data_IF_053266407248
#
_entry.id   IF_053266407248
#
_cell.length_a   1.000
_cell.length_b   1.000
_cell.length_c   1.000
_cell.angle_alpha   90.00
_cell.angle_beta   90.00
_cell.angle_gamma   90.00
#
_symmetry.space_group_name_H-M   'P 1'
#
loop_
_entity.id
_entity.type
_entity.pdbx_description
1 polymer ?
#
# COMPACT_ATOMS: atom_id res chain seq x y z
N UNK A 1 5.05 32.16 -2.78
CA UNK A 1 5.45 31.68 -3.72
C UNK A 1 5.07 30.15 -3.79
N UNK A 2 4.58 29.60 -4.85
CA UNK A 2 4.13 28.40 -5.35
C UNK A 2 5.32 27.68 -5.02
N UNK A 3 4.78 26.61 -4.16
CA UNK A 3 5.79 25.46 -3.33
C UNK A 3 5.47 24.00 -4.47
N UNK A 4 6.28 24.07 -5.32
CA UNK A 4 6.81 23.44 -6.21
C UNK A 4 7.12 21.51 -5.47
N UNK A 5 6.00 21.04 -5.32
CA UNK A 5 6.27 19.80 -4.40
C UNK A 5 6.54 18.15 -6.18
N UNK A 6 7.74 17.62 -5.88
CA UNK A 6 7.62 16.71 -6.42
C UNK A 6 7.12 15.26 -5.75
N UNK A 7 6.68 14.77 -6.69
CA UNK A 7 6.11 12.92 -5.94
C UNK A 7 6.57 12.16 -7.02
N UNK A 8 7.32 11.06 -6.38
CA UNK A 8 7.49 9.69 -6.99
C UNK A 8 6.82 9.56 -8.35
N UNK A 9 6.36 8.98 -9.84
CA UNK A 9 5.85 8.84 -10.35
C UNK A 9 4.35 7.91 -10.25
N UNK A 10 4.86 6.80 -9.48
CA UNK A 10 3.81 5.98 -8.67
C UNK A 10 3.12 6.37 -7.97
N UNK A 11 3.52 7.74 -6.91
CA UNK A 11 2.60 8.57 -6.09
C UNK A 11 1.68 9.36 -7.39
N UNK A 12 2.19 10.10 -7.85
CA UNK A 12 1.55 11.15 -9.02
C UNK A 12 0.62 10.23 -9.98
N UNK A 13 0.64 9.07 -10.17
CA UNK A 13 -0.47 8.29 -11.29
C UNK A 13 -1.88 8.26 -10.12
N UNK A 14 -1.49 7.46 -8.83
CA UNK A 14 -2.32 7.58 -7.91
C UNK A 14 -2.85 8.91 -7.47
N UNK A 15 -2.40 9.97 -7.27
CA UNK A 15 -2.92 10.76 -7.10
C UNK A 15 -3.82 11.59 -8.13
N UNK A 16 -3.42 11.42 -9.13
CA UNK A 16 -4.17 12.08 -10.24
C UNK A 16 -5.60 10.76 -10.00
N UNK A 17 -5.68 9.56 -9.80
CA UNK A 17 -7.10 9.00 -10.23
C UNK A 17 -7.70 9.18 -8.68
N UNK A 18 -7.21 9.11 -7.62
CA UNK A 18 -8.07 9.98 -6.28
C UNK A 18 -8.27 11.18 -6.69
N UNK A 19 -7.99 11.96 -7.23
CA UNK A 19 -8.41 13.49 -7.66
C UNK A 19 -9.56 13.62 -8.62
N UNK A 20 -9.25 12.43 -9.81
CA UNK A 20 -10.48 12.38 -10.34
C UNK A 20 -11.62 11.32 -9.90
N UNK A 21 -11.28 10.53 -9.42
CA UNK A 21 -12.80 9.90 -7.99
C UNK A 21 -13.37 11.10 -7.41
N UNK A 22 -12.80 12.22 -6.88
CA UNK A 22 -13.61 13.45 -6.53
C UNK A 22 -13.80 14.39 -7.68
N UNK A 23 -13.65 14.28 -8.86
CA UNK A 23 -14.31 15.02 -9.69
C UNK A 23 -13.28 16.00 -9.26
N UNK A 24 -11.96 17.13 -8.76
CA UNK A 24 -11.09 17.46 -8.65
C UNK A 24 -10.24 17.64 -9.77
N UNK A 25 -8.95 18.55 -9.71
CA UNK A 25 -7.62 19.05 -9.95
C UNK A 25 -6.56 18.33 -9.27
N UNK A 26 -5.72 17.40 -9.20
CA UNK A 26 -4.90 17.10 -8.51
C UNK A 26 -4.34 18.32 -7.50
N UNK A 27 -3.95 19.52 -7.83
CA UNK A 27 -3.69 20.56 -7.01
C UNK A 27 -4.56 20.75 -6.53
N UNK A 28 -5.42 21.17 -6.52
CA UNK A 28 -6.82 21.64 -5.46
C UNK A 28 -6.92 20.44 -4.78
N UNK A 29 -7.08 19.12 -5.01
CA UNK A 29 -7.02 17.90 -4.00
C UNK A 29 -5.93 17.74 -2.98
N UNK A 30 -5.00 18.40 -3.25
CA UNK A 30 -3.56 18.58 -2.33
C UNK A 30 -4.02 19.83 -1.65
N UNK A 31 -4.15 20.57 -1.90
CA UNK A 31 -4.40 21.66 -1.22
C UNK A 31 -5.90 21.49 -0.13
N UNK A 32 -6.76 20.97 -0.68
CA UNK A 32 -7.55 20.63 0.04
C UNK A 32 -7.19 19.69 1.39
N UNK A 33 -6.69 18.57 1.13
CA UNK A 33 -5.94 17.61 1.97
C UNK A 33 -5.04 18.21 3.00
N UNK A 34 -3.88 19.16 2.55
CA UNK A 34 -3.26 19.93 3.30
C UNK A 34 -4.42 20.90 4.35
N UNK A 35 -5.10 21.67 3.84
CA UNK A 35 -6.21 22.50 4.69
C UNK A 35 -6.87 21.69 5.47
N UNK A 36 -7.17 20.49 5.77
CA UNK A 36 -8.04 19.94 6.30
C UNK A 36 -6.63 18.86 7.24
N UNK A 37 -5.94 18.60 7.26
CA UNK A 37 -5.42 17.83 8.79
C UNK A 37 -3.97 19.27 8.67
N UNK A 38 -3.64 20.17 8.01
CA UNK A 38 -2.63 20.91 8.56
C UNK A 38 -3.21 21.97 9.41
N UNK A 39 -4.05 22.68 8.90
CA UNK A 39 -5.13 23.82 9.33
C UNK A 39 -5.77 22.67 10.94
N UNK A 40 -6.20 21.71 11.24
CA UNK A 40 -6.45 21.02 12.08
C UNK A 40 -5.57 20.65 13.40
N UNK A 41 -4.44 20.97 12.63
CA UNK A 41 -3.06 20.34 13.67
C UNK A 41 -2.10 21.75 13.80
N UNK A 42 -2.18 22.88 13.16
CA UNK A 42 -1.26 23.79 13.12
C UNK A 42 -1.97 25.11 12.63
N UNK A 43 -2.57 25.89 13.41
CA UNK A 43 -3.66 27.69 13.78
C UNK A 43 -2.75 28.15 11.96
N UNK A 44 -2.13 27.74 11.21
CA UNK A 44 -0.96 28.12 10.33
C UNK A 44 -1.77 27.94 9.15
N UNK A 45 -1.05 29.27 8.19
CA UNK A 45 -1.58 29.51 6.33
C UNK A 45 -1.24 28.27 6.07
N UNK A 46 -1.90 27.43 4.98
CA UNK A 46 -1.17 26.52 4.33
C UNK A 46 -0.25 26.28 3.17
N UNK A 47 0.54 27.75 2.75
CA UNK A 47 1.47 28.81 2.38
C UNK A 47 2.63 28.18 3.02
N UNK A 48 2.84 28.24 4.03
CA UNK A 48 4.02 27.71 5.14
C UNK A 48 4.02 26.16 5.27
N UNK A 49 2.85 25.23 5.03
CA UNK A 49 3.69 24.11 5.20
C UNK A 49 4.88 23.64 4.56
N UNK A 50 5.74 22.79 5.03
CA UNK A 50 6.81 21.66 4.37
C UNK A 50 6.58 21.18 3.16
N UNK A 51 7.57 20.98 2.16
CA UNK A 51 6.99 20.35 1.28
C UNK A 51 7.16 18.82 2.02
N UNK A 52 8.05 18.37 2.62
CA UNK A 52 8.25 16.65 3.10
C UNK A 52 7.18 16.72 3.48
N UNK A 53 6.21 17.48 4.29
CA UNK A 53 4.85 17.30 5.08
C UNK A 53 4.26 17.29 4.31
N UNK A 54 3.75 17.71 3.04
CA UNK A 54 2.83 17.97 2.13
C UNK A 54 2.61 16.10 1.47
N UNK A 55 4.35 15.63 1.38
CA UNK A 55 4.38 14.85 0.38
C UNK A 55 4.06 13.44 1.43
N UNK A 56 4.18 13.47 2.67
CA UNK A 56 3.96 11.97 3.64
C UNK A 56 2.24 12.74 4.07
N UNK A 57 1.67 13.63 4.01
CA UNK A 57 0.67 13.74 3.90
C UNK A 57 -0.53 13.10 2.82
N UNK A 58 -0.06 13.30 1.66
CA UNK A 58 -0.22 12.83 0.26
C UNK A 58 -0.04 11.05 0.60
N UNK A 59 0.99 10.50 0.73
CA UNK A 59 1.13 9.31 0.72
C UNK A 59 0.53 8.46 1.58
N UNK A 60 0.05 9.19 3.24
CA UNK A 60 -0.63 8.20 3.99
C UNK A 60 -2.30 8.45 3.25
N UNK A 61 -2.50 9.46 3.04
CA UNK A 61 -3.81 9.64 2.83
C UNK A 61 -4.30 8.59 1.47
N UNK A 62 -3.56 8.39 0.39
CA UNK A 62 -3.63 7.02 -0.53
C UNK A 62 -3.31 6.12 0.13
N UNK A 63 -2.95 5.33 1.19
CA UNK A 63 -2.54 4.21 1.56
C UNK A 63 -4.31 3.87 2.66
N UNK A 64 -4.85 4.98 3.02
CA UNK A 64 -6.25 5.01 3.86
C UNK A 64 -7.22 4.44 2.81
N UNK A 65 -6.89 5.14 1.08
CA UNK A 65 -8.04 5.17 0.66
C UNK A 65 -7.98 3.45 -0.06
N UNK A 66 -6.20 3.18 0.06
CA UNK A 66 -6.14 1.90 -0.56
C UNK A 66 -6.74 0.80 0.27
N UNK A 67 -7.01 1.27 1.45
CA UNK A 67 -6.99 0.25 2.64
C UNK A 67 -8.73 -0.09 2.61
N UNK A 68 -9.35 1.35 2.68
CA UNK A 68 -10.76 1.08 2.75
C UNK A 68 -11.08 0.16 1.31
N UNK A 69 -10.71 0.67 0.54
CA UNK A 69 -11.50 -0.33 -1.23
C UNK A 69 -11.35 -2.09 -0.49
N UNK A 70 -9.73 -2.03 -0.06
CA UNK A 70 -9.29 -3.38 0.27
C UNK A 70 -10.70 -4.10 1.22
N UNK A 71 -11.14 -3.09 2.37
CA UNK A 71 -11.77 -3.22 3.28
C UNK A 71 -13.15 -3.40 2.57
N UNK A 72 -13.97 -3.19 1.59
CA UNK A 72 -15.04 -3.28 0.86
C UNK A 72 -14.67 -4.41 0.03
N UNK A 73 -14.03 -5.13 -0.30
CA UNK A 73 -13.36 -6.29 -0.98
C UNK A 73 -13.84 -7.42 0.53
N UNK A 74 -15.02 -8.25 -0.18
CA UNK A 74 -15.75 -9.27 0.44
C UNK A 74 -13.96 -9.65 1.20
N UNK A 75 -14.01 -9.90 2.37
CA UNK A 75 -12.93 -11.17 2.55
C UNK A 75 -13.54 -12.92 2.13
N UNK A 76 -12.92 -13.28 1.41
CA UNK A 76 -13.19 -14.69 0.51
C UNK A 76 -13.98 -15.66 1.90
N UNK A 77 -14.94 -16.27 1.71
CA UNK A 77 -15.75 -16.60 2.48
C UNK A 77 -15.89 -17.94 2.78
N UNK A 78 -14.89 -18.76 1.83
CA UNK A 78 -14.20 -20.09 1.90
C UNK A 78 -12.87 -19.91 0.73
N UNK A 79 -12.40 -21.66 1.62
CA UNK A 79 -10.86 -21.76 1.58
C UNK A 79 -10.64 -22.07 -0.49
N UNK A 80 -12.33 -21.72 -0.78
CA UNK A 80 -11.86 -22.54 -2.33
C UNK A 80 -11.68 -21.07 -3.54
N UNK A 81 -12.57 -19.29 -2.54
CA UNK A 81 -12.10 -18.65 -3.01
C UNK A 81 -10.63 -18.24 -3.52
N UNK A 82 -10.18 -18.76 -2.28
CA UNK A 82 -8.76 -18.50 -2.09
C UNK A 82 -7.87 -19.62 -3.24
N UNK A 83 -8.46 -20.06 -4.03
CA UNK A 83 -7.58 -20.97 -5.28
C UNK A 83 -6.97 -20.14 -6.14
N UNK A 84 -5.70 -20.30 -6.18
CA UNK A 84 -4.81 -19.70 -7.29
C UNK A 84 -5.21 -19.97 -8.36
N UNK A 85 -5.42 -18.86 -9.17
CA UNK A 85 -5.69 -19.15 -10.67
C UNK A 85 -4.75 -19.66 -11.49
N UNK A 86 -3.69 -19.69 -11.03
CA UNK A 86 -2.33 -20.88 -11.65
C UNK A 86 -2.81 -22.05 -10.90
N UNK A 87 -2.93 -23.06 -12.03
CA UNK A 87 -3.23 -24.31 -11.69
C UNK A 87 -1.72 -24.64 -10.90
N UNK A 88 -1.53 -25.79 -9.74
CA UNK A 88 -0.39 -26.06 -9.17
C UNK A 88 0.66 -27.33 -10.06
N UNK A 89 1.92 -27.39 -9.68
CA UNK A 89 2.72 -27.80 -10.72
C UNK A 89 2.20 -29.61 -10.50
N UNK A 90 2.12 -30.36 -11.99
CA UNK A 90 1.61 -32.16 -11.77
C UNK A 90 2.77 -32.73 -10.42
N UNK A 91 1.75 -33.13 -9.60
CA UNK A 91 1.98 -34.24 -8.45
C UNK A 91 1.67 -33.20 -7.27
N UNK A 92 1.53 -32.17 -7.09
CA UNK A 92 1.02 -31.35 -6.15
C UNK A 92 -0.43 -30.77 -5.82
N UNK A 93 -0.89 -30.26 -4.88
CA UNK A 93 -2.16 -30.06 -4.68
C UNK A 93 -2.00 -28.75 -4.32
N UNK A 94 -3.16 -27.62 -4.90
CA UNK A 94 -3.06 -26.24 -4.62
C UNK A 94 -3.26 -25.77 -3.07
N UNK A 95 -3.33 -26.86 -2.38
CA UNK A 95 -3.63 -26.78 -0.62
C UNK A 95 -1.58 -26.55 -0.38
N UNK A 96 -1.31 -27.59 -0.99
CA UNK A 96 0.23 -27.39 -0.52
C UNK A 96 0.92 -26.27 -1.12
N UNK A 97 0.70 -25.91 -2.60
CA UNK A 97 1.13 -24.02 -2.26
C UNK A 97 0.59 -22.84 -1.06
N UNK A 98 -0.52 -23.35 -0.94
CA UNK A 98 -1.25 -22.13 0.41
C UNK A 98 -0.82 -22.30 1.66
N UNK A 99 -0.73 -24.03 1.87
CA UNK A 99 0.10 -24.28 3.24
C UNK A 99 1.45 -23.98 2.79
N UNK A 100 2.25 -22.95 2.72
CA UNK A 100 3.45 -22.65 2.78
C UNK A 100 4.11 -23.20 4.29
N UNK A 101 5.20 -23.79 4.24
CA UNK A 101 5.98 -24.28 5.09
C UNK A 101 6.23 -23.33 6.54
N UNK A 102 5.75 -23.79 7.20
CA UNK A 102 5.07 -22.62 8.34
C UNK A 102 6.86 -22.47 8.87
N UNK A 103 7.63 -21.63 8.99
CA UNK A 103 8.89 -21.44 9.55
C UNK A 103 8.96 -22.34 11.45
N UNK A 104 9.80 -22.86 11.19
CA UNK A 104 9.77 -24.23 12.15
C UNK A 104 9.52 -25.44 12.03
N UNK A 105 9.23 -26.46 10.63
CA UNK A 105 8.73 -27.47 10.54
C UNK A 105 10.04 -27.72 9.97
N UNK A 106 10.96 -26.69 9.20
CA UNK A 106 12.20 -27.80 8.80
C UNK A 106 13.28 -28.35 9.61
N UNK A 107 13.39 -29.52 9.38
CA UNK A 107 14.40 -30.20 10.03
C UNK A 107 16.06 -29.85 10.39
N UNK A 108 16.30 -29.88 11.81
CA UNK A 108 17.61 -29.86 11.84
C UNK A 108 18.54 -29.87 10.59
N UNK A 109 18.90 -30.71 9.97
CA UNK A 109 19.80 -30.76 8.66
C UNK A 109 19.70 -29.88 7.28
N UNK A 110 17.91 -28.98 7.39
CA UNK A 110 17.47 -28.32 6.26
C UNK A 110 18.45 -26.45 6.87
N UNK A 111 18.06 -26.48 8.25
CA UNK A 111 18.82 -25.18 8.82
C UNK A 111 20.38 -24.82 8.95
N UNK A 112 20.87 -26.37 9.35
CA UNK A 112 22.44 -26.10 8.71
C UNK A 112 22.57 -25.91 7.89
N UNK A 113 21.93 -26.47 6.36
CA UNK A 113 22.57 -26.37 5.01
C UNK A 113 22.19 -24.75 4.89
N UNK A 114 20.84 -24.00 5.15
CA UNK A 114 20.41 -22.87 4.75
C UNK A 114 21.26 -21.86 5.43
N UNK A 115 22.01 -22.32 7.01
CA UNK A 115 22.97 -21.53 7.13
C UNK A 115 24.28 -21.24 7.26
N UNK A 116 24.60 -22.46 6.15
CA UNK A 116 26.00 -22.80 5.73
C UNK A 116 26.13 -22.10 4.32
N UNK A 117 24.81 -21.66 3.41
CA UNK A 117 24.92 -20.77 2.33
C UNK A 117 25.02 -18.88 2.89
N UNK A 118 24.64 -19.05 3.65
CA UNK A 118 24.78 -17.62 4.23
C UNK A 118 26.17 -17.25 5.06
N UNK A 119 26.97 -17.68 4.95
CA UNK A 119 28.42 -17.83 5.65
C UNK A 119 29.43 -17.64 4.53
#
# INVERSE_FOLDING_TARGET
MPIEIDFPPEVEARLQEEAARQGQAPADYVRDLVKRFFFFLHDTDVAEAPADYVRDLVKRQLLMSELEALKERQPPQSLADLKPRIPPPPGKSWLEGVIGQWPGDESDEEIERALAELS
#
